data_IF_867062348904
#
_entry.id   IF_867062348904
#
_cell.length_a   1.000
_cell.length_b   1.000
_cell.length_c   1.000
_cell.angle_alpha   90.00
_cell.angle_beta   90.00
_cell.angle_gamma   90.00
#
_symmetry.space_group_name_H-M   'P 1'
#
loop_
_entity.id
_entity.type
_entity.pdbx_description
1 polymer ?
#
# COMPACT_ATOMS: atom_id res chain seq x y z
N UNK A 1 -24.22 28.37 14.82
CA UNK A 1 -23.10 28.27 13.56
C UNK A 1 -21.97 29.09 13.38
N UNK A 2 -21.26 28.22 13.51
CA UNK A 2 -19.70 28.22 13.46
C UNK A 2 -18.45 26.65 13.81
N UNK A 3 -18.92 26.06 13.06
CA UNK A 3 -18.10 24.86 13.48
C UNK A 3 -18.19 23.57 12.14
N UNK A 4 -17.53 23.96 10.91
CA UNK A 4 -18.14 22.89 9.83
C UNK A 4 -17.19 23.62 8.31
N UNK A 5 -16.08 24.45 8.79
CA UNK A 5 -14.90 24.18 7.91
C UNK A 5 -13.43 23.97 8.02
N UNK A 6 -13.27 23.02 8.74
CA UNK A 6 -12.00 22.00 8.82
C UNK A 6 -11.49 21.10 8.41
N UNK A 7 -12.22 20.07 7.65
CA UNK A 7 -12.25 18.90 7.10
C UNK A 7 -11.20 18.67 5.85
N UNK A 8 -10.73 19.70 5.53
CA UNK A 8 -9.99 20.01 4.25
C UNK A 8 -9.22 21.01 3.72
N UNK A 9 -8.02 21.26 4.22
CA UNK A 9 -7.14 21.96 3.28
C UNK A 9 -5.83 21.52 3.16
N UNK A 10 -5.26 21.11 4.22
CA UNK A 10 -3.65 21.06 4.22
C UNK A 10 -2.64 19.44 2.95
N UNK A 11 -3.62 18.23 3.79
CA UNK A 11 -3.15 17.17 2.45
C UNK A 11 -3.69 17.34 1.17
N UNK A 12 -4.58 18.21 0.97
CA UNK A 12 -4.98 18.13 -1.05
C UNK A 12 -4.13 18.96 -1.43
N UNK A 13 -3.23 19.97 -0.83
CA UNK A 13 -2.63 21.00 -1.30
C UNK A 13 -1.22 20.20 -1.47
N UNK A 14 -0.85 19.75 -0.79
CA UNK A 14 0.61 18.73 -0.82
C UNK A 14 0.49 17.65 -1.62
N UNK A 15 -0.94 17.20 -2.00
CA UNK A 15 -0.65 15.73 -3.32
C UNK A 15 -1.48 16.81 -4.82
N UNK A 16 -1.48 18.07 -4.74
CA UNK A 16 -1.65 18.59 -5.75
C UNK A 16 0.06 18.96 -6.73
N UNK A 17 0.52 19.30 -5.49
CA UNK A 17 1.77 19.76 -5.93
C UNK A 17 2.63 18.83 -6.78
N UNK A 18 2.90 17.19 -5.88
CA UNK A 18 3.74 16.05 -5.85
C UNK A 18 2.72 15.53 -7.74
N UNK A 19 1.41 15.67 -7.70
CA UNK A 19 0.82 15.46 -9.04
C UNK A 19 0.96 16.19 -10.55
N UNK A 20 2.44 17.26 -10.32
CA UNK A 20 2.60 18.26 -11.34
C UNK A 20 4.14 17.42 -11.45
N UNK A 21 4.97 16.67 -10.52
CA UNK A 21 6.22 16.72 -11.45
C UNK A 21 6.31 14.96 -11.65
N UNK A 22 5.71 14.57 -11.17
CA UNK A 22 5.75 12.80 -11.38
C UNK A 22 3.91 12.37 -11.55
N UNK A 23 3.25 12.66 -12.75
CA UNK A 23 2.15 12.32 -13.06
C UNK A 23 1.69 11.05 -12.83
N UNK A 24 2.75 9.93 -13.60
CA UNK A 24 2.57 8.48 -13.57
C UNK A 24 3.14 7.59 -12.32
N UNK A 25 4.41 7.93 -11.44
CA UNK A 25 4.52 7.64 -9.95
C UNK A 25 3.09 8.17 -9.07
N UNK A 26 2.75 8.98 -8.96
CA UNK A 26 1.53 9.60 -8.53
C UNK A 26 0.23 9.22 -8.44
N UNK A 27 -0.06 8.52 -9.81
CA UNK A 27 -1.45 7.95 -10.24
C UNK A 27 -1.04 6.07 -9.21
N UNK A 28 -0.06 5.92 -9.71
CA UNK A 28 0.52 4.84 -9.49
C UNK A 28 1.05 4.10 -7.61
N UNK A 29 2.00 5.25 -7.39
CA UNK A 29 2.34 5.14 -5.78
C UNK A 29 2.02 6.28 -4.61
N UNK A 30 1.37 7.19 -5.25
CA UNK A 30 1.85 8.24 -3.73
C UNK A 30 -0.20 8.71 -3.13
N UNK A 31 -0.72 8.98 -4.65
CA UNK A 31 -1.67 9.48 -4.68
C UNK A 31 -3.10 8.54 -3.33
N UNK A 32 -3.50 9.57 -2.85
CA UNK A 32 -4.72 9.21 -1.68
C UNK A 32 -5.67 7.67 -2.56
N UNK A 33 -5.72 7.01 -2.50
CA UNK A 33 -6.97 6.20 -3.14
C UNK A 33 -8.84 6.60 -3.18
N UNK A 34 -8.97 7.61 -2.15
CA UNK A 34 -10.12 8.25 -2.24
C UNK A 34 -10.25 8.91 -3.66
N UNK A 35 -8.62 10.03 -3.42
CA UNK A 35 -8.36 10.78 -5.10
C UNK A 35 -8.79 10.24 -6.15
N UNK A 36 -7.84 8.84 -6.64
CA UNK A 36 -7.45 8.33 -7.52
C UNK A 36 -9.10 7.79 -7.53
N UNK A 37 -9.83 7.17 -6.90
CA UNK A 37 -11.09 7.12 -7.40
C UNK A 37 -11.80 8.07 -7.70
N UNK A 38 -12.04 9.44 -6.90
CA UNK A 38 -12.80 9.96 -7.71
C UNK A 38 -12.20 11.13 -8.55
N UNK A 39 -10.50 10.93 -8.82
CA UNK A 39 -10.39 11.34 -10.32
C UNK A 39 -10.85 10.61 -11.80
N UNK A 40 -10.86 9.25 -11.48
CA UNK A 40 -11.85 8.28 -12.32
C UNK A 40 -13.35 8.60 -11.87
N UNK A 41 -13.89 8.80 -11.32
CA UNK A 41 -15.28 9.20 -11.37
C UNK A 41 -15.62 10.93 -12.04
N UNK A 42 -14.87 11.73 -11.63
CA UNK A 42 -15.05 13.29 -12.13
C UNK A 42 -14.31 12.26 -13.76
N UNK A 43 -13.69 11.80 -14.32
CA UNK A 43 -12.88 11.91 -15.75
C UNK A 43 -14.46 10.78 -16.17
N UNK A 44 -15.10 9.75 -15.71
CA UNK A 44 -16.62 9.51 -16.09
C UNK A 44 -17.73 10.28 -16.70
N UNK A 45 -17.93 11.15 -15.69
CA UNK A 45 -19.01 12.56 -15.82
C UNK A 45 -18.13 13.27 -16.90
N UNK A 46 -16.98 13.57 -16.92
CA UNK A 46 -16.46 14.44 -18.58
C UNK A 46 -16.64 13.53 -19.55
N UNK A 47 -16.40 12.90 -19.57
CA UNK A 47 -16.84 11.98 -20.80
C UNK A 47 -18.51 11.97 -20.91
N UNK A 48 -19.21 11.29 -20.04
CA UNK A 48 -20.16 11.41 -20.22
C UNK A 48 -21.50 12.53 -20.49
N UNK A 49 -20.72 13.94 -19.82
CA UNK A 49 -21.36 15.05 -20.08
C UNK A 49 -20.86 15.62 -21.83
N UNK A 50 -19.56 14.99 -22.11
CA UNK A 50 -19.06 16.09 -23.21
C UNK A 50 -19.80 15.22 -24.07
N UNK A 51 -20.06 13.97 -23.70
CA UNK A 51 -21.08 13.12 -25.00
C UNK A 51 -22.07 13.52 -24.89
N UNK A 52 -22.88 13.45 -24.12
CA UNK A 52 -24.00 14.65 -24.06
C UNK A 52 -24.11 15.93 -25.12
N UNK A 53 -23.32 16.51 -24.50
CA UNK A 53 -23.00 17.77 -25.11
C UNK A 53 -23.12 18.57 -26.55
N UNK A 54 -22.42 17.08 -26.90
CA UNK A 54 -21.95 17.39 -28.69
C UNK A 54 -22.57 16.59 -29.08
N UNK A 55 -24.19 15.85 -28.39
CA UNK A 55 -25.05 15.37 -29.15
C UNK A 55 -25.16 14.02 -29.85
N UNK A 56 -23.54 13.21 -29.30
CA UNK A 56 -23.25 11.87 -29.78
C UNK A 56 -23.55 10.89 -29.18
N UNK A 57 -24.77 11.22 -28.02
CA UNK A 57 -25.39 10.40 -27.45
C UNK A 57 -26.63 10.69 -27.03
N UNK A 58 -28.11 10.24 -27.53
CA UNK A 58 -29.10 10.69 -26.80
C UNK A 58 -29.33 10.18 -25.15
N UNK A 59 -29.18 10.42 -24.24
CA UNK A 59 -28.99 10.06 -23.02
C UNK A 59 -30.52 10.60 -22.46
N UNK A 60 -31.43 11.03 -23.59
CA UNK A 60 -33.11 11.00 -23.45
C UNK A 60 -33.86 10.07 -23.92
N UNK A 61 -33.55 9.34 -24.58
CA UNK A 61 -34.06 8.18 -25.38
C UNK A 61 -34.24 7.17 -23.98
N UNK A 62 -35.62 7.12 -23.83
CA UNK A 62 -35.65 5.97 -22.25
C UNK A 62 -35.41 4.49 -22.65
N UNK A 63 -35.31 4.12 -23.59
CA UNK A 63 -35.35 2.77 -24.17
C UNK A 63 -33.73 2.48 -24.02
N UNK A 64 -33.26 3.40 -24.40
CA UNK A 64 -31.41 3.45 -24.28
C UNK A 64 -30.85 3.32 -23.15
N UNK A 65 -31.48 4.38 -22.07
CA UNK A 65 -31.32 4.64 -21.20
C UNK A 65 -31.44 3.53 -19.97
N UNK A 66 -32.68 3.09 -19.86
CA UNK A 66 -33.35 1.83 -19.63
C UNK A 66 -32.11 0.13 -19.92
N UNK A 67 -31.72 0.28 -20.85
CA UNK A 67 -30.92 -1.02 -21.42
C UNK A 67 -29.73 -0.60 -20.76
N UNK A 68 -28.78 0.33 -20.75
CA UNK A 68 -27.97 0.90 -19.86
C UNK A 68 -27.62 0.55 -18.51
N UNK A 69 -28.78 1.48 -17.69
CA UNK A 69 -29.17 1.15 -16.36
C UNK A 69 -29.34 -0.47 -15.88
N UNK A 70 -30.20 -0.64 -16.41
CA UNK A 70 -30.18 -2.71 -16.38
C UNK A 70 -29.11 -3.23 -16.59
N UNK A 71 -27.98 -2.81 -17.14
CA UNK A 71 -27.24 -3.62 -17.77
C UNK A 71 -25.54 -3.02 -16.70
N UNK A 72 -25.70 -2.02 -16.39
CA UNK A 72 -25.24 -1.75 -14.73
C UNK A 72 -25.81 -2.01 -13.38
N UNK A 73 -26.74 -2.38 -13.23
CA UNK A 73 -27.24 -2.53 -12.19
C UNK A 73 -26.78 -4.44 -12.05
N UNK A 74 -26.96 -5.04 -13.57
CA UNK A 74 -26.33 -6.41 -13.70
C UNK A 74 -25.53 -7.08 -13.09
N UNK A 75 -24.61 -5.78 -14.08
CA UNK A 75 -22.76 -6.10 -14.03
C UNK A 75 -22.25 -5.33 -12.17
N UNK A 76 -23.06 -4.58 -11.69
CA UNK A 76 -22.66 -4.02 -10.39
C UNK A 76 -23.26 -4.89 -9.30
N UNK A 77 -23.91 -5.59 -9.46
CA UNK A 77 -24.39 -6.63 -8.92
C UNK A 77 -23.71 -7.98 -8.45
N UNK A 78 -23.29 -8.35 -9.99
CA UNK A 78 -22.00 -9.22 -10.04
C UNK A 78 -20.79 -8.83 -9.30
N UNK A 79 -20.59 -7.96 -9.68
CA UNK A 79 -19.12 -7.17 -9.05
C UNK A 79 -19.09 -7.48 -7.49
N UNK A 80 -19.99 -6.83 -7.16
CA UNK A 80 -20.39 -6.70 -5.84
C UNK A 80 -20.14 -8.20 -5.14
N UNK A 81 -20.99 -8.76 -5.71
CA UNK A 81 -21.14 -10.29 -5.44
C UNK A 81 -19.48 -11.23 -5.18
N UNK A 82 -19.23 -11.10 -6.22
CA UNK A 82 -17.42 -11.29 -6.73
C UNK A 82 -17.15 -10.66 -5.38
N UNK A 83 -16.44 -9.14 -5.35
CA UNK A 83 -15.60 -9.09 -4.17
C UNK A 83 -16.04 -9.67 -2.75
N UNK A 84 -17.59 -9.84 -2.60
CA UNK A 84 -17.69 -9.74 -0.88
C UNK A 84 -17.38 -11.66 -1.43
N UNK A 85 -17.32 -12.50 -2.16
CA UNK A 85 -16.82 -14.26 -1.87
C UNK A 85 -15.79 -14.50 -1.82
N UNK A 86 -14.85 -13.04 -2.64
CA UNK A 86 -13.27 -13.12 -2.38
C UNK A 86 -12.82 -12.80 -0.99
N UNK A 87 -13.64 -11.78 -0.49
CA UNK A 87 -13.98 -11.20 1.21
C UNK A 87 -13.69 -12.07 2.00
N UNK A 88 -14.75 -13.10 1.65
CA UNK A 88 -15.36 -14.04 2.58
C UNK A 88 -14.18 -15.08 2.39
N UNK A 89 -13.35 -15.85 1.35
CA UNK A 89 -12.35 -16.52 1.37
C UNK A 89 -11.22 -15.92 2.14
N UNK A 90 -10.93 -14.81 1.94
CA UNK A 90 -9.72 -14.59 3.00
C UNK A 90 -9.93 -14.11 4.74
N UNK A 91 -11.28 -13.71 4.72
CA UNK A 91 -11.81 -13.79 6.51
C UNK A 91 -11.46 -15.72 7.05
N UNK A 92 -12.11 -16.33 5.98
CA UNK A 92 -12.10 -17.55 6.63
C UNK A 92 -10.71 -17.98 6.84
N UNK A 93 -10.09 -17.58 6.46
CA UNK A 93 -8.33 -18.16 6.72
C UNK A 93 -8.29 -17.63 8.03
N UNK A 94 -8.54 -16.78 8.78
CA UNK A 94 -8.29 -16.26 9.78
C UNK A 94 -9.25 -16.23 10.93
N UNK A 95 -10.29 -16.88 10.70
CA UNK A 95 -10.85 -18.19 11.46
C UNK A 95 -10.35 -19.47 11.79
N UNK A 96 -9.06 -19.57 12.11
CA UNK A 96 -7.96 -20.58 12.82
C UNK A 96 -8.83 -21.15 13.79
N UNK A 97 -9.03 -22.21 14.25
CA UNK A 97 -9.40 -23.00 15.28
C UNK A 97 -8.64 -21.90 16.71
N UNK A 98 -9.36 -22.96 18.31
CA UNK A 98 -8.54 -21.69 19.16
C UNK A 98 -7.12 -22.32 19.25
N UNK A 99 -6.62 -24.03 19.23
CA UNK A 99 -5.07 -24.00 19.19
C UNK A 99 -4.41 -23.69 17.94
N UNK A 100 -4.50 -23.85 16.81
CA UNK A 100 -4.15 -22.54 15.73
C UNK A 100 -3.56 -21.10 15.85
N UNK A 101 -4.51 -20.68 16.47
CA UNK A 101 -4.60 -19.28 16.93
C UNK A 101 -3.55 -19.19 17.93
N UNK A 102 -3.70 -20.07 19.18
CA UNK A 102 -2.67 -20.06 20.13
C UNK A 102 -0.91 -20.58 19.69
N UNK A 103 -1.01 -21.37 18.69
CA UNK A 103 0.61 -21.10 18.06
C UNK A 103 0.81 -20.00 17.20
N UNK A 104 -0.16 -19.55 16.55
CA UNK A 104 0.30 -18.14 15.55
C UNK A 104 1.12 -16.91 16.69
N UNK A 105 0.09 -16.89 18.15
CA UNK A 105 0.23 -15.99 19.02
C UNK A 105 1.96 -16.31 19.68
N UNK A 106 2.12 -17.64 19.84
CA UNK A 106 3.31 -18.01 20.29
C UNK A 106 4.61 -17.89 19.45
N UNK A 107 4.22 -18.49 18.32
CA UNK A 107 5.23 -17.69 17.39
C UNK A 107 5.60 -16.70 16.83
N UNK A 108 4.41 -15.64 16.64
CA UNK A 108 5.08 -14.23 16.64
C UNK A 108 5.49 -13.45 17.73
N UNK A 109 5.19 -14.18 18.97
CA UNK A 109 5.82 -13.56 20.52
C UNK A 109 7.19 -14.51 20.38
N UNK A 110 7.56 -15.35 19.78
CA UNK A 110 9.05 -15.68 20.18
C UNK A 110 9.68 -15.12 18.69
N UNK A 111 8.81 -15.02 17.73
CA UNK A 111 9.75 -13.75 16.74
C UNK A 111 10.29 -12.69 17.29
N UNK A 112 9.55 -12.05 18.02
CA UNK A 112 9.75 -10.59 18.63
C UNK A 112 11.04 -10.53 20.03
N UNK A 113 11.03 -11.72 20.72
CA UNK A 113 11.66 -11.88 21.73
C UNK A 113 13.19 -12.01 21.01
N UNK A 114 13.27 -13.27 20.14
CA UNK A 114 14.51 -13.04 19.23
C UNK A 114 15.17 -11.98 18.43
N UNK A 115 14.20 -11.71 17.86
CA UNK A 115 14.15 -10.48 16.96
C UNK A 115 14.96 -9.41 17.77
N UNK A 116 14.59 -9.12 18.97
CA UNK A 116 14.64 -7.53 19.50
C UNK A 116 14.92 -8.67 21.39
N UNK A 117 16.19 -8.32 21.72
CA UNK A 117 16.83 -8.91 22.97
C UNK A 117 16.08 -8.29 24.24
N UNK A 118 15.02 -8.42 25.05
CA UNK A 118 14.42 -7.91 26.19
C UNK A 118 15.44 -7.04 27.15
N UNK A 119 16.37 -7.59 27.02
CA UNK A 119 17.68 -7.28 27.75
C UNK A 119 18.19 -5.81 27.40
N UNK A 120 18.16 -5.28 26.11
CA UNK A 120 18.35 -4.21 25.53
C UNK A 120 17.50 -2.99 25.50
N UNK A 121 16.09 -3.82 25.31
CA UNK A 121 14.86 -2.70 24.81
C UNK A 121 14.19 -2.62 25.62
N UNK A 122 14.41 -3.58 26.81
CA UNK A 122 12.74 -3.88 28.00
C UNK A 122 11.80 -4.29 27.71
N UNK A 123 10.75 -3.63 27.40
CA UNK A 123 9.18 -3.25 26.35
C UNK A 123 9.01 -3.65 25.01
N UNK A 124 9.35 -4.83 24.45
CA UNK A 124 8.76 -4.93 23.21
C UNK A 124 7.49 -3.80 22.79
N UNK A 125 7.52 -2.85 21.54
CA UNK A 125 6.30 -2.02 21.15
C UNK A 125 5.43 -3.43 21.13
N UNK A 126 4.52 -2.85 20.87
CA UNK A 126 3.13 -3.47 20.64
C UNK A 126 2.57 -3.04 19.28
N UNK A 127 2.97 -2.12 18.89
CA UNK A 127 3.00 -1.64 17.26
C UNK A 127 3.59 -2.02 15.94
N UNK A 128 3.40 -2.42 15.38
CA UNK A 128 4.55 -3.07 14.14
C UNK A 128 5.22 -1.68 13.79
N UNK A 129 5.05 -0.23 13.80
CA UNK A 129 5.53 1.07 13.38
C UNK A 129 6.90 1.06 14.83
N UNK A 130 7.00 0.48 15.64
CA UNK A 130 7.71 1.11 17.27
C UNK A 130 8.59 -0.40 17.11
N UNK A 131 8.09 -1.25 16.82
CA UNK A 131 8.78 -2.61 16.50
C UNK A 131 10.23 -2.47 15.75
N UNK A 132 9.42 -2.02 14.66
CA UNK A 132 10.48 -2.01 13.80
C UNK A 132 11.53 -0.82 13.83
N UNK A 133 11.16 0.40 14.46
CA UNK A 133 11.71 1.40 14.57
C UNK A 133 13.24 0.97 15.60
N UNK A 134 12.70 0.36 16.45
CA UNK A 134 13.81 -0.71 17.31
C UNK A 134 14.40 -1.28 16.79
N UNK A 135 13.79 -2.38 15.68
CA UNK A 135 14.86 -3.04 14.87
C UNK A 135 15.61 -2.49 13.97
N UNK A 136 15.45 -0.89 13.50
CA UNK A 136 16.53 -0.13 12.46
C UNK A 136 17.43 0.45 13.58
N UNK A 137 16.90 1.31 14.77
CA UNK A 137 18.02 1.35 15.99
C UNK A 137 19.13 0.54 16.33
N UNK A 138 18.42 -0.90 16.43
CA UNK A 138 19.45 -2.44 16.92
C UNK A 138 20.79 -2.06 15.36
N UNK A 139 20.08 -2.40 14.19
CA UNK A 139 20.97 -2.07 13.17
C UNK A 139 22.34 -1.11 12.81
N UNK A 140 21.50 0.04 13.33
CA UNK A 140 22.31 1.25 13.39
C UNK A 140 23.02 0.98 14.45
N UNK A 141 22.65 1.09 15.75
CA UNK A 141 23.98 0.71 16.83
C UNK A 141 25.10 -0.52 16.48
N UNK A 142 24.77 -1.46 15.95
CA UNK A 142 25.83 -2.08 15.56
C UNK A 142 26.71 -2.07 14.21
N UNK A 143 25.99 -1.12 13.60
CA UNK A 143 26.63 -1.01 12.44
C UNK A 143 27.77 0.32 12.90
N UNK A 144 27.37 1.02 14.02
CA UNK A 144 28.69 2.44 14.17
C UNK A 144 29.44 1.60 15.10
N UNK A 145 28.80 0.45 16.33
CA UNK A 145 30.02 -0.49 16.11
C UNK A 145 30.89 -1.13 15.77
N UNK A 146 30.47 -2.07 14.68
CA UNK A 146 31.36 -2.29 13.47
C UNK A 146 32.30 -1.11 13.12
N UNK A 147 31.80 -0.02 12.61
CA UNK A 147 32.79 1.24 12.17
C UNK A 147 33.95 1.43 13.56
N UNK A 148 33.52 1.45 14.49
CA UNK A 148 34.14 1.91 15.89
C UNK A 148 35.61 0.82 16.01
N UNK A 149 34.96 -0.70 15.66
CA UNK A 149 36.40 -1.53 15.76
C UNK A 149 37.26 -1.97 14.86
N UNK A 150 36.85 -1.57 13.49
CA UNK A 150 37.50 -1.50 12.64
C UNK A 150 38.42 0.09 12.18
N UNK A 151 38.17 0.76 12.78
CA UNK A 151 39.14 2.16 12.86
C UNK A 151 40.08 1.73 13.19
N UNK A 152 40.79 0.69 14.36
CA UNK A 152 41.92 0.43 14.32
C UNK A 152 42.97 -0.52 14.04
N UNK A 153 42.43 -1.48 12.94
CA UNK A 153 42.83 -2.02 12.09
C UNK A 153 44.38 -1.40 11.39
N UNK A 154 44.89 -1.89 11.16
CA UNK A 154 46.11 -1.40 10.17
C UNK A 154 45.93 -1.96 8.53
N UNK A 155 44.87 -2.84 8.39
CA UNK A 155 44.47 -2.74 6.71
C UNK A 155 43.40 -1.53 6.31
N UNK A 156 44.36 -1.07 5.59
CA UNK A 156 43.36 0.41 5.02
C UNK A 156 42.31 -0.07 3.88
N UNK A 157 42.38 -1.05 3.68
CA UNK A 157 41.28 -1.52 2.49
C UNK A 157 40.00 -2.06 3.38
N UNK A 158 40.10 -2.99 4.63
CA UNK A 158 39.50 -3.40 5.35
C UNK A 158 38.87 -2.41 5.85
N UNK A 159 39.21 -1.32 6.26
CA UNK A 159 38.71 -0.11 6.90
C UNK A 159 37.65 1.03 5.88
N UNK A 160 38.51 1.33 4.61
CA UNK A 160 37.17 2.11 3.66
C UNK A 160 36.73 1.01 3.53
N UNK A 161 36.47 -0.27 2.83
CA UNK A 161 35.30 -1.23 2.61
C UNK A 161 34.18 -1.17 3.93
N UNK A 162 34.72 -1.29 4.77
CA UNK A 162 33.95 -1.46 6.24
C UNK A 162 32.93 0.26 6.33
N UNK A 163 33.75 1.25 6.22
CA UNK A 163 33.43 2.51 6.11
C UNK A 163 32.21 3.13 5.46
N UNK A 164 32.38 2.30 3.97
CA UNK A 164 31.08 2.40 2.67
C UNK A 164 30.39 2.11 2.95
N UNK A 165 30.25 0.58 3.68
CA UNK A 165 29.05 -0.18 4.01
C UNK A 165 28.20 0.57 4.90
N UNK A 166 29.60 0.45 5.78
CA UNK A 166 28.48 1.20 7.51
C UNK A 166 27.91 2.28 6.73
N UNK A 167 28.29 3.67 6.32
CA UNK A 167 27.71 4.67 5.83
C UNK A 167 26.71 4.63 5.47
N UNK A 168 27.00 3.63 3.96
CA UNK A 168 25.51 3.60 3.19
C UNK A 168 24.15 2.68 3.96
N UNK A 169 24.69 1.71 4.43
CA UNK A 169 23.80 1.05 5.07
C UNK A 169 22.96 2.09 6.02
N UNK A 170 23.63 2.98 6.99
CA UNK A 170 22.99 3.90 8.27
C UNK A 170 22.35 4.93 7.53
N UNK A 171 22.68 5.22 6.29
CA UNK A 171 21.88 6.36 5.80
C UNK A 171 20.34 5.99 5.26
N UNK A 172 20.51 4.30 4.74
CA UNK A 172 19.47 3.76 4.48
C UNK A 172 18.06 4.11 5.36
N UNK A 173 18.83 2.97 6.73
CA UNK A 173 18.49 2.88 7.77
C UNK A 173 17.62 4.39 8.48
N UNK A 174 18.24 5.36 8.52
CA UNK A 174 17.87 6.49 8.59
C UNK A 174 16.85 7.39 7.78
N UNK A 175 17.03 6.89 6.57
CA UNK A 175 16.04 6.87 5.69
C UNK A 175 14.47 6.77 5.91
N UNK A 176 14.77 5.19 6.20
CA UNK A 176 13.73 4.66 6.65
C UNK A 176 12.93 5.05 7.65
N UNK A 177 13.48 5.14 8.47
CA UNK A 177 13.33 5.70 10.36
C UNK A 177 12.66 6.71 10.08
N UNK A 178 13.03 7.97 9.29
CA UNK A 178 12.47 9.15 8.97
C UNK A 178 11.34 9.26 8.66
N UNK A 179 10.98 8.36 7.25
CA UNK A 179 10.01 8.07 6.68
C UNK A 179 8.60 7.46 8.19
N UNK A 180 9.54 6.25 8.74
CA UNK A 180 8.65 6.04 10.27
C UNK A 180 7.91 7.22 10.71
N UNK A 181 8.90 7.92 10.99
CA UNK A 181 8.44 9.72 12.06
C UNK A 181 7.59 10.31 11.47
N UNK A 182 7.56 10.26 9.87
CA UNK A 182 7.26 11.31 9.59
C UNK A 182 5.78 11.17 8.85
N UNK A 183 5.45 9.96 9.06
CA UNK A 183 3.86 9.20 9.13
C UNK A 183 3.41 9.84 9.83
N UNK A 184 2.76 10.72 10.34
CA UNK A 184 1.97 10.93 11.60
C UNK A 184 0.23 10.23 10.74
N UNK A 185 0.11 9.43 9.97
CA UNK A 185 -0.96 9.28 8.87
C UNK A 185 -0.96 7.57 8.97
N UNK A 186 -0.95 7.05 10.30
CA UNK A 186 -1.19 5.56 10.63
C UNK A 186 -0.79 4.60 9.40
N UNK A 187 -0.97 3.26 9.73
CA UNK A 187 -0.09 1.91 8.97
C UNK A 187 -0.15 2.05 7.71
N UNK A 188 -0.42 3.07 6.89
CA UNK A 188 -0.23 3.06 5.74
C UNK A 188 0.75 3.56 5.03
N UNK A 189 1.45 4.69 5.42
CA UNK A 189 2.52 5.43 4.62
C UNK A 189 4.00 4.92 5.21
N UNK A 190 3.51 4.61 7.03
CA UNK A 190 4.32 3.63 7.49
C UNK A 190 5.06 2.57 6.80
N UNK A 191 3.87 1.79 6.08
CA UNK A 191 4.59 0.13 5.66
C UNK A 191 4.61 0.37 3.99
N UNK A 192 4.06 1.91 2.97
CA UNK A 192 4.76 2.06 1.81
C UNK A 192 6.19 1.73 1.76
N UNK A 193 6.91 2.71 2.61
CA UNK A 193 7.97 2.77 2.97
C UNK A 193 9.51 1.93 3.43
N UNK A 194 8.40 0.80 3.47
CA UNK A 194 9.03 -0.94 3.92
C UNK A 194 9.13 -1.56 2.39
N UNK A 195 8.13 -1.48 1.64
CA UNK A 195 7.57 -2.73 0.60
C UNK A 195 8.45 -2.09 -0.36
N UNK A 196 9.46 -1.54 -0.57
CA UNK A 196 10.61 -1.30 -1.81
C UNK A 196 12.10 -1.94 -1.35
N UNK A 197 12.33 -2.29 -0.10
CA UNK A 197 13.46 -1.85 0.41
C UNK A 197 13.87 -3.97 0.67
N UNK A 198 14.93 -4.26 -0.11
CA UNK A 198 15.31 -5.80 -0.54
C UNK A 198 17.04 -5.75 0.18
N UNK A 199 17.00 -6.13 1.21
CA UNK A 199 18.59 -6.29 2.11
C UNK A 199 19.29 -7.73 1.61
N UNK A 200 19.03 -8.11 0.59
CA UNK A 200 19.48 -9.39 0.20
C UNK A 200 21.16 -8.78 -0.18
N UNK A 201 20.91 -7.59 -0.82
CA UNK A 201 22.50 -7.09 -1.20
C UNK A 201 23.14 -6.46 0.04
N UNK A 202 22.93 -6.14 1.04
CA UNK A 202 23.26 -5.10 2.04
C UNK A 202 23.99 -6.38 2.63
N UNK A 203 23.10 -7.59 2.97
CA UNK A 203 23.73 -9.02 3.61
C UNK A 203 25.11 -10.04 2.75
N UNK A 204 24.53 -9.37 0.98
CA UNK A 204 25.69 -9.91 0.73
C UNK A 204 27.35 -9.14 0.78
N UNK A 205 27.25 -8.03 0.73
CA UNK A 205 28.04 -7.46 0.91
C UNK A 205 28.42 -7.66 1.85
N UNK A 206 28.04 -7.60 3.67
CA UNK A 206 28.49 -8.13 4.85
C UNK A 206 28.76 -9.46 4.18
N UNK A 207 28.65 -10.52 4.19
CA UNK A 207 29.39 -11.87 4.41
C UNK A 207 30.70 -11.84 2.92
N UNK A 208 30.32 -11.01 2.09
CA UNK A 208 31.72 -10.68 1.40
C UNK A 208 32.63 -10.30 2.19
N UNK A 209 32.48 -8.82 2.72
CA UNK A 209 33.47 -8.34 3.48
C UNK A 209 34.34 -9.18 4.97
N UNK A 210 33.01 -10.34 5.30
CA UNK A 210 33.54 -11.22 6.31
C UNK A 210 34.43 -12.07 5.38
N UNK A 211 34.22 -12.68 4.77
CA UNK A 211 34.87 -13.73 3.56
C UNK A 211 35.82 -13.09 3.32
N UNK A 212 36.58 -11.87 2.66
CA UNK A 212 37.15 -11.29 1.97
C UNK A 212 38.79 -10.89 3.01
N UNK A 213 38.14 -10.77 4.03
CA UNK A 213 39.10 -9.77 5.22
C UNK A 213 39.05 -10.60 6.53
N UNK A 214 38.88 -12.28 6.30
CA UNK A 214 38.78 -13.19 7.31
C UNK A 214 39.85 -13.19 8.13
N UNK A 215 41.24 -12.74 7.48
CA UNK A 215 42.66 -12.78 8.21
C UNK A 215 43.13 -11.70 8.75
N UNK A 216 42.12 -10.40 8.67
CA UNK A 216 41.76 -9.14 9.00
C UNK A 216 41.59 -9.12 9.91
N UNK A 217 40.49 -9.53 10.07
CA UNK A 217 39.32 -9.07 11.33
C UNK A 217 39.87 -9.89 12.84
N UNK A 218 39.17 -9.03 13.52
CA UNK A 218 39.43 -9.36 14.85
C UNK A 218 37.87 -10.14 14.95
N UNK A 219 38.10 -10.97 15.99
CA UNK A 219 36.94 -12.60 16.83
C UNK A 219 35.69 -11.45 16.83
N UNK A 220 35.58 -10.19 17.47
CA UNK A 220 34.51 -9.23 17.82
C UNK A 220 34.32 -8.21 16.54
N UNK A 221 35.11 -8.17 15.92
CA UNK A 221 34.77 -7.44 14.16
C UNK A 221 33.63 -8.68 13.77
N UNK A 222 34.04 -9.79 13.11
CA UNK A 222 33.04 -11.06 13.02
C UNK A 222 32.21 -11.50 13.50
N UNK A 223 32.34 -11.26 14.57
CA UNK A 223 30.87 -11.81 15.26
C UNK A 223 30.04 -10.75 15.37
N UNK A 224 30.21 -9.00 15.48
CA UNK A 224 29.33 -8.42 15.29
C UNK A 224 29.01 -8.39 13.60
N UNK A 225 29.87 -8.64 12.91
CA UNK A 225 29.31 -8.78 11.24
C UNK A 225 28.15 -9.91 11.22
N UNK A 226 28.20 -10.83 12.01
CA UNK A 226 27.11 -12.10 11.91
C UNK A 226 25.75 -11.61 13.13
N UNK A 227 25.75 -10.82 13.43
CA UNK A 227 24.78 -10.19 14.50
C UNK A 227 24.19 -8.69 13.10
N UNK A 228 24.91 -8.14 12.82
CA UNK A 228 24.55 -6.99 11.90
C UNK A 228 23.58 -8.13 10.70
N UNK A 229 23.94 -9.27 10.12
CA UNK A 229 23.63 -10.02 9.18
C UNK A 229 22.19 -10.59 9.47
N UNK A 230 22.71 -11.14 11.01
CA UNK A 230 21.09 -11.19 11.65
C UNK A 230 19.81 -10.64 12.09
N UNK A 231 19.93 -9.35 12.31
CA UNK A 231 19.23 -8.11 12.40
C UNK A 231 18.70 -8.19 11.21
N UNK A 232 19.49 -7.72 10.07
CA UNK A 232 19.21 -7.73 8.54
C UNK A 232 17.81 -8.48 8.03
N UNK A 233 18.32 -9.76 8.51
CA UNK A 233 17.13 -10.95 8.47
C UNK A 233 16.01 -10.86 8.99
N UNK A 234 16.07 -10.53 10.41
CA UNK A 234 15.01 -10.46 11.24
C UNK A 234 14.16 -9.41 10.64
N UNK A 235 14.81 -8.02 10.33
CA UNK A 235 13.87 -6.69 9.42
C UNK A 235 13.18 -7.51 8.11
N UNK A 236 13.59 -8.34 7.38
CA UNK A 236 13.19 -8.86 6.46
C UNK A 236 11.86 -9.68 6.79
N UNK A 237 12.10 -10.61 7.70
CA UNK A 237 10.77 -11.01 8.12
C UNK A 237 10.05 -10.38 9.18
N UNK A 238 10.13 -9.35 9.51
CA UNK A 238 9.02 -8.27 9.73
C UNK A 238 8.66 -7.64 8.81
N UNK A 239 9.21 -7.07 7.54
CA UNK A 239 8.84 -6.77 6.56
C UNK A 239 7.54 -7.80 5.98
N UNK A 240 8.30 -8.43 5.81
CA UNK A 240 7.21 -9.61 4.84
C UNK A 240 6.34 -9.79 5.69
N UNK A 241 6.03 -9.95 6.79
CA UNK A 241 4.99 -10.08 7.79
C UNK A 241 4.15 -8.97 7.81
N UNK A 242 4.36 -8.06 8.25
CA UNK A 242 3.80 -6.48 7.32
C UNK A 242 3.06 -6.15 6.45
N UNK A 243 4.29 -6.71 5.46
CA UNK A 243 3.53 -6.70 3.91
C UNK A 243 2.05 -7.20 3.89
N UNK A 244 2.38 -8.72 4.45
CA UNK A 244 1.01 -9.90 4.81
C UNK A 244 -0.04 -8.92 5.32
N UNK A 245 0.17 -8.06 6.64
CA UNK A 245 -1.01 -7.81 7.16
C UNK A 245 -1.76 -6.11 6.55
N UNK A 246 -0.49 -5.76 5.99
CA UNK A 246 -0.84 -4.42 4.67
C UNK A 246 -2.42 -4.80 3.69
N UNK A 247 -1.68 -6.25 3.09
CA UNK A 247 -2.10 -6.60 2.01
C UNK A 247 -3.48 -7.18 2.43
N UNK A 248 -3.64 -7.48 3.89
CA UNK A 248 -5.03 -8.01 4.42
C UNK A 248 -5.77 -7.08 4.53
N UNK A 249 -5.63 -6.20 5.15
CA UNK A 249 -6.18 -4.69 5.86
C UNK A 249 -6.68 -4.29 4.49
N UNK A 250 -5.33 -3.73 3.62
CA UNK A 250 -6.17 -3.06 2.35
C UNK A 250 -7.58 -3.93 1.65
N UNK A 251 -7.33 -5.08 1.27
CA UNK A 251 -8.45 -6.21 0.71
C UNK A 251 -9.82 -5.99 1.77
N UNK A 252 -9.62 -5.91 2.85
CA UNK A 252 -11.09 -5.67 3.59
C UNK A 252 -11.91 -4.17 3.91
N UNK A 253 -10.93 -3.22 3.27
CA UNK A 253 -10.99 -1.78 3.33
C UNK A 253 -11.41 -1.67 1.88
N UNK A 254 -10.87 -1.99 1.02
CA UNK A 254 -11.74 -2.19 -0.27
C UNK A 254 -12.73 -2.37 -0.67
N UNK A 255 -13.41 -3.96 0.17
CA UNK A 255 -14.51 -4.51 0.44
C UNK A 255 -15.49 -3.98 0.74
N UNK A 256 -15.12 -2.86 2.09
CA UNK A 256 -16.02 -2.16 2.66
C UNK A 256 -15.96 -0.89 1.81
N UNK A 257 -15.28 -0.14 0.77
CA UNK A 257 -15.74 1.28 0.57
C UNK A 257 -16.64 0.83 -1.46
N UNK A 258 -16.07 -0.37 -1.58
CA UNK A 258 -16.84 -0.93 -2.78
C UNK A 258 -18.38 -1.17 -2.19
N UNK A 259 -18.63 -2.18 -1.36
CA UNK A 259 -19.69 -2.43 -0.38
C UNK A 259 -20.62 -0.98 -0.51
N UNK A 260 -20.15 -0.27 -0.14
CA UNK A 260 -20.67 1.40 -0.28
C UNK A 260 -21.30 2.26 -1.17
N UNK A 261 -19.80 2.01 -1.77
CA UNK A 261 -20.02 2.67 -3.78
C UNK A 261 -21.25 2.18 -4.50
N UNK A 262 -21.32 0.36 -3.78
CA UNK A 262 -21.72 -0.61 -5.03
C UNK A 262 -23.20 -0.21 -4.82
N UNK A 263 -24.17 -0.19 -3.03
CA UNK A 263 -24.95 0.03 -2.84
C UNK A 263 -25.55 1.38 -2.77
N UNK A 264 -25.43 2.69 -2.76
CA UNK A 264 -25.32 3.76 -3.09
C UNK A 264 -25.44 3.67 -4.92
N UNK A 265 -24.65 3.56 -5.28
CA UNK A 265 -25.48 3.39 -7.41
C UNK A 265 -26.50 2.99 -7.15
N UNK A 266 -26.40 1.34 -6.88
CA UNK A 266 -27.70 0.55 -6.91
C UNK A 266 -29.07 1.05 -6.52
N UNK A 267 -29.26 1.31 -5.60
CA UNK A 267 -29.99 2.49 -5.14
C UNK A 267 -30.47 3.36 -6.16
N UNK A 268 -29.48 4.24 -6.48
CA UNK A 268 -29.90 5.51 -7.60
C UNK A 268 -30.01 4.33 -8.82
N UNK A 269 -29.65 3.98 -9.66
CA UNK A 269 -29.76 2.96 -10.78
C UNK A 269 -31.36 2.27 -10.58
N UNK A 270 -31.28 1.79 -9.56
CA UNK A 270 -32.79 1.56 -9.49
C UNK A 270 -33.95 1.94 -8.92
N UNK A 271 -33.97 2.81 -8.42
CA UNK A 271 -34.75 4.36 -8.03
C UNK A 271 -35.03 4.90 -9.81
N UNK A 272 -34.53 4.96 -10.52
CA UNK A 272 -34.49 6.06 -11.72
C UNK A 272 -34.67 4.97 -12.82
N UNK A 273 -34.95 3.85 -12.50
CA UNK A 273 -35.09 2.65 -13.03
C UNK A 273 -36.83 2.23 -12.99
N UNK A 274 -37.20 2.42 -11.81
CA UNK A 274 -38.69 2.76 -11.51
C UNK A 274 -39.32 3.86 -11.47
N UNK A 275 -39.20 5.20 -11.91
CA UNK A 275 -39.25 6.64 -12.20
C UNK A 275 -39.53 6.13 -13.56
N UNK A 276 -38.70 5.97 -14.11
CA UNK A 276 -38.34 6.00 -16.29
C UNK A 276 -39.59 4.75 -16.42
N UNK A 277 -39.49 3.27 -15.61
CA UNK A 277 -40.85 2.29 -16.14
C UNK A 277 -41.70 2.93 -15.58
N UNK A 278 -42.60 3.63 -14.91
CA UNK A 278 -43.64 4.25 -14.10
C UNK A 278 -44.17 5.50 -14.92
N UNK A 279 -43.06 6.10 -16.18
CA UNK A 279 -43.70 7.09 -16.77
C UNK A 279 -44.05 6.99 -18.70
N UNK A 280 -44.58 5.47 -18.59
CA UNK A 280 -44.71 4.54 -19.81
C UNK A 280 -46.25 5.10 -19.59
N UNK A 281 -47.11 5.70 -19.08
CA UNK A 281 -48.43 6.33 -19.36
C UNK A 281 -48.70 7.65 -20.04
N UNK A 282 -49.28 7.88 -20.75
CA UNK A 282 -49.46 9.35 -21.38
C UNK A 282 -48.94 10.35 -20.60
N UNK A 283 -48.51 11.31 -19.74
CA UNK A 283 -48.25 12.15 -19.20
C UNK A 283 -46.54 12.35 -18.94
N UNK A 284 -45.71 11.54 -19.96
CA UNK A 284 -44.36 11.77 -20.35
C UNK A 284 -43.85 12.92 -20.83
N UNK A 285 -43.84 14.06 -20.34
CA UNK A 285 -42.51 15.07 -19.97
C UNK A 285 -42.51 15.33 -18.91
N UNK A 286 -40.81 15.55 -18.39
CA UNK A 286 -40.12 16.65 -17.19
C UNK A 286 -40.01 15.27 -16.01
N UNK A 287 -39.90 13.75 -16.41
CA UNK A 287 -39.47 13.34 -14.87
C UNK A 287 -38.15 13.23 -14.25
N UNK A 288 -37.49 13.73 -15.83
CA UNK A 288 -35.72 13.41 -15.05
C UNK A 288 -35.36 14.69 -16.12
N UNK A 289 -34.68 15.90 -15.25
CA UNK A 289 -34.09 16.62 -15.72
C UNK A 289 -32.54 15.99 -16.43
N UNK A 290 -32.92 16.45 -18.15
CA UNK A 290 -31.55 16.04 -18.88
C UNK A 290 -30.26 16.20 -18.04
N UNK A 291 -29.76 17.12 -17.43
CA UNK A 291 -28.78 17.35 -16.99
C UNK A 291 -28.43 15.90 -15.92
N UNK A 292 -29.37 15.78 -15.48
CA UNK A 292 -28.90 14.10 -14.20
C UNK A 292 -28.67 12.96 -15.30
N UNK A 293 -29.27 12.49 -16.76
CA UNK A 293 -28.73 11.65 -17.05
C UNK A 293 -27.31 10.97 -17.17
N UNK A 294 -26.46 11.87 -17.69
CA UNK A 294 -25.07 11.54 -17.48
C UNK A 294 -24.36 11.38 -16.32
N UNK A 295 -25.09 12.35 -14.96
CA UNK A 295 -24.26 12.07 -13.04
C UNK A 295 -24.92 10.15 -13.18
N UNK A 296 -26.51 10.16 -13.49
CA UNK A 296 -26.76 8.88 -13.10
C UNK A 296 -26.09 7.83 -13.62
N UNK A 297 -25.82 7.77 -15.03
CA UNK A 297 -24.78 7.00 -15.66
C UNK A 297 -23.22 7.08 -14.94
N UNK A 298 -22.91 7.93 -14.75
CA UNK A 298 -21.36 7.94 -14.00
C UNK A 298 -21.36 7.53 -12.29
N UNK A 299 -22.51 7.80 -12.29
CA UNK A 299 -22.46 6.91 -10.49
C UNK A 299 -23.05 5.85 -10.44
N UNK A 300 -23.24 5.41 -11.67
CA UNK A 300 -23.57 3.59 -11.81
C UNK A 300 -22.31 3.08 -12.45
N UNK A 301 -20.75 3.70 -12.88
CA UNK A 301 -19.74 3.38 -12.49
C UNK A 301 -19.27 3.74 -11.48
N UNK A 302 -19.03 3.90 -9.93
CA UNK A 302 -18.50 4.65 -9.07
C UNK A 302 -17.93 3.31 -8.41
N UNK A 303 -18.63 2.17 -8.17
CA UNK A 303 -18.46 1.19 -7.70
C UNK A 303 -16.73 0.57 -8.70
N UNK A 304 -16.91 0.33 -10.32
CA UNK A 304 -16.38 0.41 -10.95
C UNK A 304 -15.02 1.17 -10.78
N UNK A 305 -15.24 2.21 -10.67
CA UNK A 305 -13.92 3.55 -10.46
C UNK A 305 -13.16 2.94 -8.79
N UNK A 306 -13.87 2.98 -8.15
CA UNK A 306 -13.29 2.31 -6.77
C UNK A 306 -12.57 1.07 -6.63
N UNK A 307 -13.39 0.17 -7.81
CA UNK A 307 -12.34 -1.05 -7.70
C UNK A 307 -11.22 -1.06 -8.58
N UNK A 308 -11.03 -0.58 -10.16
CA UNK A 308 -10.13 0.01 -10.61
C UNK A 308 -8.98 0.76 -9.91
N UNK A 309 -8.93 2.37 -9.14
CA UNK A 309 -8.12 2.89 -8.44
C UNK A 309 -7.60 1.92 -7.37
N UNK A 310 -8.24 0.96 -6.68
CA UNK A 310 -7.61 -0.19 -5.55
C UNK A 310 -6.77 -1.69 -6.41
N UNK A 311 -7.59 -1.95 -7.25
CA UNK A 311 -6.99 -3.02 -8.18
C UNK A 311 -5.44 -2.83 -8.76
N UNK A 312 -5.47 -1.64 -8.96
CA UNK A 312 -4.03 -1.35 -10.04
C UNK A 312 -3.35 -0.99 -9.11
N UNK A 313 -3.40 -0.34 -7.90
CA UNK A 313 -2.20 -0.07 -6.63
C UNK A 313 -1.82 -1.94 -6.18
N UNK A 314 -2.67 -2.57 -5.97
CA UNK A 314 -2.64 -3.70 -5.64
C UNK A 314 -1.79 -4.59 -6.28
N UNK A 315 -2.29 -4.19 -8.39
CA UNK A 315 -1.25 -5.29 -9.41
C UNK A 315 0.06 -4.71 -9.52
N UNK A 316 0.42 -3.09 -8.71
CA UNK A 316 1.68 -2.57 -8.76
C UNK A 316 2.50 -2.75 -7.52
N UNK A 317 1.43 -2.89 -6.64
CA UNK A 317 2.45 -3.38 -5.40
C UNK A 317 2.92 -4.79 -5.50
N UNK A 318 1.68 -5.90 -5.84
CA UNK A 318 2.10 -7.28 -5.99
C UNK A 318 3.28 -7.41 -6.77
N UNK A 319 3.64 -6.33 -8.20
CA UNK A 319 4.31 -6.79 -9.26
C UNK A 319 6.11 -5.86 -8.26
N UNK A 320 6.31 -5.07 -7.90
CA UNK A 320 7.22 -4.68 -7.13
C UNK A 320 7.56 -5.43 -5.93
N UNK A 321 6.83 -6.23 -5.58
CA UNK A 321 7.40 -7.06 -4.58
C UNK A 321 7.94 -8.64 -5.29
N UNK A 322 7.69 -9.61 -5.80
CA UNK A 322 7.61 -10.50 -6.01
C UNK A 322 8.82 -11.32 -6.18
N UNK A 323 10.14 -10.69 -5.47
CA UNK A 323 10.97 -11.08 -5.02
C UNK A 323 11.51 -11.64 -3.49
N UNK A 324 11.34 -13.06 -3.56
CA UNK A 324 11.52 -13.71 -2.13
C UNK A 324 13.26 -13.79 -2.07
N UNK A 325 13.80 -12.94 -0.99
CA UNK A 325 15.07 -13.70 -0.07
C UNK A 325 15.49 -14.77 -0.65
N UNK A 326 16.96 -15.28 -1.18
CA UNK A 326 17.81 -14.19 -1.11
C UNK A 326 18.19 -14.33 -2.89
N UNK A 327 16.64 -13.27 -3.43
CA UNK A 327 16.80 -13.70 -5.06
C UNK A 327 16.26 -12.40 -5.18
N UNK A 328 17.20 -11.14 -6.39
CA UNK A 328 16.19 -10.14 -6.70
C UNK A 328 15.99 -10.39 -8.12
N UNK A 329 14.44 -9.15 -8.60
CA UNK A 329 14.07 -9.43 -10.16
C UNK A 329 15.03 -8.44 -10.96
N UNK A 330 14.62 -8.95 -12.02
CA UNK A 330 15.42 -7.52 -12.89
C UNK A 330 15.12 -6.63 -13.22
N UNK A 331 13.57 -6.29 -12.60
CA UNK A 331 12.79 -5.00 -12.83
C UNK A 331 13.51 -3.93 -11.60
N UNK A 332 14.50 -4.93 -10.65
CA UNK A 332 14.90 -4.31 -9.28
C UNK A 332 16.29 -3.56 -9.65
N UNK A 333 16.84 -4.54 -10.64
CA UNK A 333 18.31 -4.01 -10.95
C UNK A 333 18.42 -2.66 -11.60
N UNK A 334 17.09 -1.83 -12.79
CA UNK A 334 16.89 -1.22 -12.95
C UNK A 334 17.18 0.63 -12.25
N UNK A 335 16.00 0.12 -11.41
CA UNK A 335 16.05 1.30 -10.43
C UNK A 335 17.42 1.36 -9.18
N UNK A 336 18.25 0.05 -9.18
CA UNK A 336 19.33 0.79 -8.58
C UNK A 336 20.77 1.82 -9.83
N UNK A 337 20.45 2.19 -10.80
CA UNK A 337 21.27 2.69 -11.70
C UNK A 337 20.56 4.42 -11.90
N UNK A 338 19.90 4.44 -10.85
CA UNK A 338 18.82 5.78 -11.11
C UNK A 338 18.83 6.22 -9.76
#
# INVERSE_FOLDING_TARGET
>A
MSRLTSLFPAVAVEEFADLRESPRQWVFLVGSRPVVGVGLFLSFLVVFYGLWWFGFVDLLNPTAMLYVLSSLVGGNLTLVTLVISINQVIISRQLGSPGQLREDIEKVDEYRRQALDPADVGVVPVTPADFLKLLLESARRDLQRLGGLVVGTENEDLREDTDEIVTTLTEHVDRVSRLIEGSNTGTFDTLSALLTTNYADRIYQLRRLKSVYREDLSEDSADLLDEVVSTLQEIDVARQYFKTLYIQTELAYISRVLLYAGVVAELVLVSTLLVLSSSSGTTAPEVLPPVLAPLIAAIGLLPLAVLFSYALRLAVVTQRTIAITPFTTPEQEDELHL
#
